data_IF_403314778401
#
_entry.id   IF_403314778401
#
_cell.length_a   1.000
_cell.length_b   1.000
_cell.length_c   1.000
_cell.angle_alpha   90.00
_cell.angle_beta   90.00
_cell.angle_gamma   90.00
#
_symmetry.space_group_name_H-M   'P 1'
#
loop_
_entity.id
_entity.type
_entity.pdbx_description
1 polymer ?
#
# COMPACT_ATOMS: atom_id res chain seq x y z
N UNK A 1 46.68 36.70 -25.54
CA UNK A 1 45.07 36.13 -25.66
C UNK A 1 44.58 34.67 -24.91
N UNK A 2 45.57 33.91 -24.98
CA UNK A 2 44.73 32.83 -23.95
C UNK A 2 44.36 32.65 -22.80
N UNK A 3 44.69 33.87 -22.13
CA UNK A 3 44.28 34.25 -21.04
C UNK A 3 42.54 34.68 -20.40
N UNK A 4 42.24 35.54 -21.37
CA UNK A 4 40.81 36.40 -21.47
C UNK A 4 40.39 34.67 -21.73
N UNK A 5 39.83 33.63 -22.23
CA UNK A 5 38.96 32.43 -22.47
C UNK A 5 39.16 31.62 -21.27
N UNK A 6 40.02 32.01 -20.28
CA UNK A 6 39.91 30.68 -18.82
C UNK A 6 39.02 31.97 -17.81
N UNK A 7 39.32 33.37 -17.95
CA UNK A 7 38.51 34.01 -17.16
C UNK A 7 37.04 33.57 -17.72
N UNK A 8 36.62 33.62 -18.50
CA UNK A 8 35.11 33.46 -19.18
C UNK A 8 34.50 32.39 -18.79
N UNK A 9 35.43 31.19 -19.56
CA UNK A 9 35.27 29.86 -18.68
C UNK A 9 35.14 29.78 -17.04
N UNK A 10 35.53 30.29 -16.47
CA UNK A 10 35.42 30.25 -15.41
C UNK A 10 34.37 31.23 -14.41
N UNK A 11 33.85 32.13 -15.25
CA UNK A 11 32.91 32.91 -14.75
C UNK A 11 31.43 32.13 -15.64
N UNK A 12 31.01 31.04 -16.03
CA UNK A 12 30.78 30.42 -16.72
C UNK A 12 29.94 29.50 -15.48
N UNK A 13 31.24 28.54 -15.56
CA UNK A 13 30.96 27.45 -14.66
C UNK A 13 30.71 28.09 -13.03
N UNK A 14 30.87 29.19 -12.71
CA UNK A 14 30.76 29.36 -11.64
C UNK A 14 29.16 30.08 -11.26
N UNK A 15 28.87 30.07 -12.16
CA UNK A 15 27.29 30.62 -12.66
C UNK A 15 26.35 29.95 -12.52
N UNK A 16 26.90 28.47 -13.30
CA UNK A 16 25.83 27.32 -13.55
C UNK A 16 26.51 26.50 -12.00
N UNK A 17 27.23 26.64 -11.54
CA UNK A 17 27.13 26.15 -10.19
C UNK A 17 26.20 26.89 -9.55
N UNK A 18 26.23 27.79 -9.29
CA UNK A 18 25.31 28.89 -8.27
C UNK A 18 23.58 28.56 -8.81
N UNK A 19 23.44 28.55 -9.63
CA UNK A 19 21.91 28.20 -10.37
C UNK A 19 21.90 26.73 -9.99
N UNK A 20 22.40 25.59 -10.08
CA UNK A 20 22.20 24.38 -9.56
C UNK A 20 22.10 24.56 -8.41
N UNK A 21 22.72 25.53 -7.34
CA UNK A 21 22.51 25.63 -6.02
C UNK A 21 21.37 26.19 -5.40
N UNK A 22 20.88 27.34 -6.26
CA UNK A 22 19.58 27.47 -6.13
C UNK A 22 18.35 26.74 -6.13
N UNK A 23 18.45 26.38 -7.21
CA UNK A 23 17.69 24.99 -8.24
C UNK A 23 17.50 23.87 -7.00
N UNK A 24 18.72 23.30 -6.18
CA UNK A 24 18.33 22.68 -5.38
C UNK A 24 18.09 23.22 -3.67
N UNK A 25 18.35 24.32 -3.83
CA UNK A 25 17.66 24.83 -2.50
C UNK A 25 15.80 25.93 -2.67
N UNK A 26 15.19 25.52 -3.84
CA UNK A 26 13.83 25.67 -3.84
C UNK A 26 13.21 24.24 -3.69
N UNK A 27 13.62 23.00 -4.62
CA UNK A 27 13.97 21.80 -4.37
C UNK A 27 13.31 21.35 -2.83
N UNK A 28 14.65 21.42 -1.87
CA UNK A 28 14.77 21.37 -0.57
C UNK A 28 13.56 21.95 0.40
N UNK A 29 13.28 23.35 -0.23
CA UNK A 29 12.04 23.88 0.46
C UNK A 29 11.16 23.72 0.17
N UNK A 30 10.63 23.06 -1.05
CA UNK A 30 9.45 22.23 -1.64
C UNK A 30 9.29 21.08 -0.86
N UNK A 31 10.04 20.29 -0.64
CA UNK A 31 10.35 19.05 -0.08
C UNK A 31 10.32 19.46 1.31
N UNK A 32 10.35 20.14 1.99
CA UNK A 32 10.29 20.85 3.64
C UNK A 32 8.75 21.22 3.63
N UNK A 33 8.31 21.69 2.86
CA UNK A 33 6.66 22.52 2.82
C UNK A 33 5.95 20.91 2.89
N UNK A 34 6.25 19.91 1.55
CA UNK A 34 5.51 18.94 1.33
C UNK A 34 5.52 17.52 2.75
N UNK A 35 6.64 17.66 3.38
CA UNK A 35 6.50 17.25 4.87
C UNK A 35 6.52 17.87 5.77
N UNK A 36 6.14 19.25 6.23
CA UNK A 36 5.29 19.95 7.01
C UNK A 36 3.65 19.55 6.37
N UNK A 37 3.23 19.37 5.70
CA UNK A 37 1.80 19.26 5.17
C UNK A 37 1.80 18.14 5.30
N UNK A 38 2.24 16.80 4.99
CA UNK A 38 2.11 15.10 5.05
C UNK A 38 2.61 15.11 6.71
N UNK A 39 3.04 15.76 7.61
CA UNK A 39 3.08 15.81 8.80
C UNK A 39 1.58 15.82 9.79
N UNK A 40 1.23 17.13 8.94
CA UNK A 40 -0.18 17.93 9.20
C UNK A 40 -1.03 16.84 8.80
N UNK A 41 -1.06 16.18 7.51
CA UNK A 41 -2.14 15.48 7.43
C UNK A 41 -2.02 14.08 8.12
N UNK A 42 -1.30 13.42 8.00
CA UNK A 42 -0.54 12.20 8.85
C UNK A 42 -1.26 12.37 10.47
N UNK A 43 -1.14 13.41 11.13
CA UNK A 43 -1.27 14.04 12.71
C UNK A 43 -3.00 14.36 12.91
N UNK A 44 -3.56 14.62 11.73
CA UNK A 44 -4.93 14.55 11.25
C UNK A 44 -6.03 13.53 11.41
N UNK A 45 -4.97 13.01 10.40
CA UNK A 45 -5.75 11.43 10.12
C UNK A 45 -5.43 10.76 11.67
N UNK A 46 -4.10 10.90 12.79
CA UNK A 46 -4.09 9.94 13.79
C UNK A 46 -4.66 10.90 14.95
N UNK A 47 -4.70 11.76 14.70
CA UNK A 47 -5.84 12.75 16.37
C UNK A 47 -6.76 12.31 15.86
N UNK A 48 -7.65 12.47 14.75
CA UNK A 48 -9.00 11.85 15.26
C UNK A 48 -9.24 10.41 15.38
N UNK A 49 -8.13 9.69 15.54
CA UNK A 49 -8.24 8.16 15.38
C UNK A 49 -7.72 7.67 16.99
N UNK A 50 -6.72 8.67 17.44
CA UNK A 50 -6.15 8.46 18.95
C UNK A 50 -7.17 9.11 20.16
N UNK A 51 -8.14 9.98 19.83
CA UNK A 51 -9.01 10.24 20.89
C UNK A 51 -9.66 9.01 21.49
N UNK A 52 -10.10 7.94 20.65
CA UNK A 52 -10.87 6.62 20.89
C UNK A 52 -9.56 5.62 21.66
N UNK A 53 -8.34 5.79 21.96
CA UNK A 53 -7.49 4.70 22.47
C UNK A 53 -7.12 4.73 23.56
N UNK A 54 -7.65 5.46 24.56
CA UNK A 54 -7.09 5.64 25.97
C UNK A 54 -8.05 4.71 27.21
N UNK A 55 -9.52 4.42 26.65
CA UNK A 55 -10.22 3.78 27.79
C UNK A 55 -10.56 2.38 27.18
N UNK A 56 -10.12 1.22 27.73
CA UNK A 56 -10.88 -0.25 27.78
C UNK A 56 -9.67 -0.98 27.69
N UNK A 57 -9.13 -1.70 28.91
CA UNK A 57 -8.37 -3.14 28.85
C UNK A 57 -9.61 -4.18 28.89
N UNK A 58 -9.30 -5.81 28.41
CA UNK A 58 -9.10 -6.71 28.89
C UNK A 58 -10.32 -7.79 28.18
N UNK A 59 -10.41 -8.83 27.50
CA UNK A 59 -10.28 -10.31 28.35
C UNK A 59 -9.66 -10.97 26.93
N UNK A 60 -9.54 -12.55 27.74
CA UNK A 60 -8.75 -13.42 27.37
C UNK A 60 -9.38 -14.09 26.36
N UNK A 61 -8.85 -15.61 25.38
CA UNK A 61 -9.14 -16.61 25.26
C UNK A 61 -10.64 -17.24 25.07
N UNK A 62 -10.22 -18.45 23.72
CA UNK A 62 -11.18 -19.21 23.56
C UNK A 62 -10.81 -20.12 22.02
N UNK A 63 -10.37 -21.31 22.46
CA UNK A 63 -9.62 -22.52 21.41
C UNK A 63 -10.75 -23.54 21.25
N UNK A 64 -10.44 -24.00 20.08
CA UNK A 64 -10.83 -25.36 19.35
C UNK A 64 -12.07 -25.46 18.40
N UNK A 65 -11.74 -25.62 17.66
CA UNK A 65 -12.65 -26.90 16.84
C UNK A 65 -12.16 -27.20 15.90
N UNK A 66 -11.97 -28.20 15.36
CA UNK A 66 -11.72 -29.02 13.96
C UNK A 66 -13.21 -29.32 13.44
N UNK A 67 -13.13 -29.10 11.92
CA UNK A 67 -14.45 -30.16 11.23
C UNK A 67 -13.86 -29.84 9.80
N UNK A 68 -13.70 -31.38 9.25
CA UNK A 68 -14.28 -31.85 7.71
C UNK A 68 -13.73 -31.05 6.46
N UNK A 69 -13.16 -31.92 6.23
CA UNK A 69 -13.17 -31.22 4.06
C UNK A 69 -14.14 -32.25 3.69
N UNK A 70 -14.90 -31.17 2.81
CA UNK A 70 -15.80 -31.62 1.90
C UNK A 70 -14.85 -31.32 0.35
N UNK A 71 -14.80 -32.63 -0.16
CA UNK A 71 -14.30 -32.63 -1.73
C UNK A 71 -15.28 -31.64 -2.65
N UNK A 72 -15.06 -30.64 -3.35
CA UNK A 72 -16.16 -30.30 -3.88
C UNK A 72 -15.48 -29.96 -5.52
N UNK A 73 -17.10 -30.45 -6.97
CA UNK A 73 -16.27 -30.80 -8.30
C UNK A 73 -16.07 -29.61 -8.39
N UNK A 74 -14.74 -29.75 -9.29
CA UNK A 74 -14.04 -28.89 -10.14
C UNK A 74 -14.99 -28.21 -10.99
N UNK A 75 -15.47 -27.24 -10.42
CA UNK A 75 -16.32 -26.41 -11.75
C UNK A 75 -14.92 -25.57 -12.94
N UNK A 76 -15.60 -25.82 -13.99
CA UNK A 76 -14.84 -24.87 -15.10
C UNK A 76 -14.70 -23.20 -14.98
N UNK A 77 -13.41 -22.66 -14.74
CA UNK A 77 -13.52 -21.66 -14.22
C UNK A 77 -13.42 -20.75 -16.24
N UNK A 78 -14.20 -19.67 -16.15
CA UNK A 78 -14.19 -19.40 -17.73
C UNK A 78 -13.03 -18.07 -18.08
N UNK A 79 -12.90 -18.06 -19.49
CA UNK A 79 -11.24 -17.09 -20.01
C UNK A 79 -11.27 -15.75 -19.02
N UNK A 80 -10.63 -15.56 -18.34
CA UNK A 80 -9.96 -14.74 -17.31
C UNK A 80 -10.11 -13.06 -18.07
N UNK A 81 -10.82 -13.46 -19.15
CA UNK A 81 -9.87 -11.89 -20.56
C UNK A 81 -11.24 -10.96 -20.84
N UNK A 82 -12.61 -11.55 -20.33
CA UNK A 82 -13.58 -10.43 -20.57
C UNK A 82 -13.61 -9.19 -19.58
N UNK A 83 -13.00 -9.13 -18.35
CA UNK A 83 -13.96 -9.02 -17.18
C UNK A 83 -13.15 -7.46 -16.99
N UNK A 84 -11.69 -6.74 -17.80
CA UNK A 84 -10.60 -6.15 -17.46
C UNK A 84 -11.17 -4.24 -17.09
N UNK A 85 -12.54 -4.35 -18.01
CA UNK A 85 -12.88 -2.77 -18.06
C UNK A 85 -13.56 -2.64 -17.48
N UNK A 86 -14.19 -3.25 -16.41
CA UNK A 86 -14.93 -2.97 -15.50
C UNK A 86 -14.77 -3.05 -14.12
N UNK A 87 -13.42 -3.63 -14.09
CA UNK A 87 -12.69 -3.72 -12.75
C UNK A 87 -12.65 -2.51 -12.38
N UNK A 88 -11.57 -1.30 -13.00
CA UNK A 88 -11.60 0.13 -12.34
C UNK A 88 -12.75 0.47 -11.94
N UNK A 89 -13.93 0.23 -11.94
CA UNK A 89 -15.42 0.92 -12.73
C UNK A 89 -15.69 1.23 -11.44
N UNK A 90 -15.69 -0.82 -11.04
CA UNK A 90 -16.38 -1.01 -9.54
C UNK A 90 -16.21 -0.58 -8.60
N UNK A 91 -14.62 -0.60 -8.65
CA UNK A 91 -13.48 -0.39 -7.69
C UNK A 91 -14.20 1.43 -7.35
N UNK A 92 -14.11 1.91 -8.11
CA UNK A 92 -14.23 3.57 -8.02
C UNK A 92 -15.93 3.60 -7.84
N UNK A 93 -16.55 3.11 -7.66
CA UNK A 93 -18.13 3.02 -7.46
C UNK A 93 -17.67 2.55 -5.43
N UNK A 94 -17.36 1.38 -5.13
CA UNK A 94 -16.65 1.06 -4.30
C UNK A 94 -15.93 1.96 -3.20
N UNK A 95 -15.07 2.47 -3.88
CA UNK A 95 -14.58 3.90 -2.85
C UNK A 95 -15.30 4.77 -2.60
N UNK A 96 -16.42 5.37 -3.80
CA UNK A 96 -17.44 6.27 -3.17
C UNK A 96 -18.22 5.84 -2.19
N UNK A 97 -18.57 4.43 -2.35
CA UNK A 97 -19.53 3.82 -1.34
C UNK A 97 -18.75 3.71 0.28
N UNK A 98 -17.53 3.59 0.16
CA UNK A 98 -16.70 3.65 1.26
C UNK A 98 -16.51 4.84 2.00
N UNK A 99 -15.95 5.63 1.48
CA UNK A 99 -15.94 7.58 1.74
C UNK A 99 -17.46 7.87 2.63
N UNK A 100 -18.40 7.59 1.31
CA UNK A 100 -19.71 8.07 2.05
C UNK A 100 -20.13 6.84 3.42
N UNK A 101 -20.05 6.27 3.39
CA UNK A 101 -20.07 5.15 4.36
C UNK A 101 -19.09 5.43 5.55
N UNK A 102 -18.07 5.95 5.94
CA UNK A 102 -17.04 6.37 6.61
C UNK A 102 -17.69 7.67 7.43
N UNK A 103 -17.67 8.77 5.86
CA UNK A 103 -18.34 10.13 6.97
C UNK A 103 -19.41 10.01 7.40
N UNK A 104 -20.52 8.94 7.25
CA UNK A 104 -21.96 8.57 7.73
C UNK A 104 -22.51 7.75 7.68
N UNK A 105 -21.65 6.74 8.65
CA UNK A 105 -22.14 5.51 8.90
C UNK A 105 -23.88 5.63 9.45
N UNK A 106 -24.49 4.30 9.66
CA UNK A 106 -25.72 4.21 9.83
C UNK A 106 -25.83 4.14 11.04
N UNK A 107 -26.76 4.65 11.92
CA UNK A 107 -26.91 4.92 13.53
C UNK A 107 -27.00 2.66 13.97
N UNK A 108 -27.70 2.58 13.20
CA UNK A 108 -28.04 0.51 13.04
C UNK A 108 -27.29 0.09 11.85
N UNK A 109 -26.39 0.09 12.15
CA UNK A 109 -24.98 -0.98 11.24
C UNK A 109 -25.85 -2.59 11.09
N UNK A 110 -26.28 -2.48 10.32
CA UNK A 110 -26.35 -4.07 9.15
C UNK A 110 -24.97 -4.49 8.23
N UNK A 111 -25.17 -5.80 7.88
CA UNK A 111 -23.85 -6.80 7.11
C UNK A 111 -24.14 -5.95 5.58
N UNK A 112 -25.34 -5.80 5.14
CA UNK A 112 -25.21 -5.19 3.99
C UNK A 112 -25.03 -3.53 4.09
N UNK A 113 -24.91 -3.27 4.72
CA UNK A 113 -24.99 -1.63 4.44
C UNK A 113 -23.18 -1.07 4.45
N UNK A 114 -22.68 -2.22 4.69
CA UNK A 114 -21.08 -1.94 4.70
C UNK A 114 -20.53 -2.08 3.24
N UNK A 115 -19.49 -1.41 2.51
CA UNK A 115 -19.12 -1.31 0.95
C UNK A 115 -18.22 -2.67 1.26
N UNK A 116 -18.78 -3.42 1.31
CA UNK A 116 -17.73 -5.26 1.23
C UNK A 116 -16.62 -4.65 -0.60
N UNK A 117 -15.64 -5.05 -0.27
CA UNK A 117 -14.89 -5.47 -1.74
C UNK A 117 -15.05 -6.29 -2.69
N UNK A 118 -15.25 -5.58 -4.01
CA UNK A 118 -16.12 -6.49 -4.70
C UNK A 118 -15.71 -7.98 -4.99
N UNK A 119 -14.27 -8.12 -4.77
CA UNK A 119 -13.44 -9.48 -4.43
C UNK A 119 -12.79 -9.63 -3.38
N UNK A 120 -12.53 -10.79 -2.44
CA UNK A 120 -11.99 -11.09 -1.00
C UNK A 120 -10.38 -11.12 -1.79
N UNK A 121 -10.16 -11.86 -2.93
CA UNK A 121 -8.90 -11.96 -3.18
C UNK A 121 -8.09 -11.10 -3.48
N UNK A 122 -8.71 -9.90 -3.97
CA UNK A 122 -7.84 -8.73 -4.31
C UNK A 122 -7.66 -7.88 -3.91
N UNK A 123 -8.11 -7.38 -2.97
CA UNK A 123 -8.11 -6.51 -2.13
C UNK A 123 -6.55 -5.83 -1.48
N UNK A 124 -5.54 -6.64 -1.54
CA UNK A 124 -3.91 -5.33 -2.12
C UNK A 124 -3.92 -4.65 -2.74
N UNK A 125 -3.98 -6.17 -4.27
CA UNK A 125 -3.98 -4.98 -5.27
C UNK A 125 -4.76 -4.20 -5.76
N UNK A 126 -6.02 -4.27 -5.22
CA UNK A 126 -6.69 -3.15 -5.24
C UNK A 126 -6.35 -1.82 -4.21
N UNK A 127 -6.04 -2.26 -2.94
CA UNK A 127 -5.43 -0.73 -2.41
C UNK A 127 -4.18 -0.07 -2.77
N UNK A 128 -3.50 -0.63 -3.56
CA UNK A 128 -2.16 -0.20 -4.22
C UNK A 128 -2.80 0.73 -5.38
N UNK A 129 -3.40 0.57 -6.05
CA UNK A 129 -4.01 0.62 -7.27
C UNK A 129 -4.74 2.24 -6.63
N UNK A 130 -5.47 2.10 -5.97
CA UNK A 130 -5.53 3.02 -5.30
C UNK A 130 -5.00 4.59 -4.61
N UNK A 131 -3.84 3.80 -3.95
CA UNK A 131 -2.74 4.71 -3.47
C UNK A 131 -1.90 5.08 -4.54
N UNK A 132 -1.88 4.59 -6.09
CA UNK A 132 -1.27 4.90 -7.13
C UNK A 132 -2.39 6.05 -7.80
N UNK A 133 -3.03 6.29 -7.81
CA UNK A 133 -4.73 6.67 -8.24
C UNK A 133 -4.53 8.36 -7.57
N UNK A 134 -4.66 7.94 -6.34
CA UNK A 134 -4.40 9.06 -5.21
C UNK A 134 -3.53 10.34 -5.80
N UNK A 135 -1.91 9.51 -5.75
CA UNK A 135 -0.56 10.09 -5.66
C UNK A 135 0.07 9.55 -6.95
N UNK A 136 -0.25 9.74 -8.18
CA UNK A 136 0.22 9.50 -9.40
C UNK A 136 2.08 9.85 -9.85
N UNK A 137 2.23 11.25 -8.87
CA UNK A 137 3.76 11.61 -8.42
C UNK A 137 4.46 10.63 -7.78
N UNK A 138 3.85 9.98 -7.08
CA UNK A 138 4.57 9.75 -5.72
C UNK A 138 5.09 7.99 -6.53
N UNK A 139 4.46 7.31 -7.42
CA UNK A 139 4.14 6.11 -8.12
C UNK A 139 5.64 6.43 -9.10
N UNK A 140 6.69 7.26 -9.74
CA UNK A 140 8.08 7.02 -9.80
C UNK A 140 9.37 7.23 -9.31
N UNK A 141 9.05 7.46 -7.95
CA UNK A 141 9.59 7.45 -6.84
C UNK A 141 9.50 6.33 -5.64
N UNK A 142 8.96 6.01 -5.69
CA UNK A 142 8.76 4.44 -4.64
C UNK A 142 9.41 2.98 -5.47
N UNK A 143 10.06 2.93 -4.36
CA UNK A 143 10.28 1.26 -4.66
C UNK A 143 9.12 0.17 -4.61
N UNK A 144 9.16 -0.68 -5.37
CA UNK A 144 8.04 -1.52 -5.45
C UNK A 144 8.04 -1.74 -3.96
N UNK A 145 8.60 -2.28 -3.04
CA UNK A 145 8.71 -3.05 -1.96
C UNK A 145 8.00 -2.06 -0.78
N UNK A 146 8.17 -0.36 -1.17
CA UNK A 146 7.54 0.80 0.01
C UNK A 146 6.02 0.63 -0.26
N UNK A 147 5.78 0.41 -2.24
CA UNK A 147 4.16 0.61 -2.73
C UNK A 147 3.52 -0.74 -1.59
N UNK A 148 4.02 -1.91 -2.06
CA UNK A 148 3.27 -3.09 -1.40
C UNK A 148 3.30 -2.70 -0.15
N UNK A 149 3.87 -1.85 0.92
CA UNK A 149 4.47 -2.32 2.38
C UNK A 149 2.93 -1.32 2.66
N UNK A 150 3.16 0.26 1.83
CA UNK A 150 1.92 0.94 1.90
C UNK A 150 0.61 0.16 1.76
N UNK A 151 0.23 -0.40 0.41
CA UNK A 151 -0.97 -1.09 0.72
C UNK A 151 -1.49 -2.01 1.49
N UNK A 152 -0.76 -2.84 1.92
CA UNK A 152 -0.57 -3.33 2.84
C UNK A 152 -1.41 -3.38 4.46
N UNK A 153 -0.94 -2.17 4.95
CA UNK A 153 -0.81 -0.88 5.68
C UNK A 153 -2.12 -0.34 5.48
N UNK A 154 -2.77 0.22 4.39
CA UNK A 154 -3.87 0.84 4.25
C UNK A 154 -5.11 -0.24 4.20
N UNK A 155 -4.75 -1.53 3.94
CA UNK A 155 -5.90 -2.54 3.85
C UNK A 155 -6.05 -3.05 4.90
N UNK A 156 -5.11 -3.15 5.97
CA UNK A 156 -4.84 -3.74 7.39
C UNK A 156 -6.17 -2.82 8.15
N UNK A 157 -5.40 -1.23 8.24
CA UNK A 157 -6.33 -0.32 8.90
C UNK A 157 -7.74 -0.59 8.31
N UNK A 158 -8.17 -0.66 6.92
CA UNK A 158 -9.27 -0.42 6.74
C UNK A 158 -10.65 -2.09 7.17
N UNK A 159 -9.37 -3.25 7.07
CA UNK A 159 -10.21 -4.04 6.81
C UNK A 159 -9.63 -4.94 8.31
N UNK A 160 -9.51 -4.79 9.05
CA UNK A 160 -8.83 -5.56 10.40
C UNK A 160 -9.93 -5.13 11.55
N UNK A 161 -10.50 -6.78 12.04
CA UNK A 161 -11.86 -6.80 12.71
C UNK A 161 -11.70 -5.73 13.92
N UNK A 162 -10.60 -5.72 14.48
CA UNK A 162 -10.21 -5.02 16.14
C UNK A 162 -10.77 -3.36 15.66
N UNK A 163 -10.13 -3.33 14.56
CA UNK A 163 -10.26 -1.39 14.22
C UNK A 163 -11.62 -1.53 13.70
N UNK A 164 -11.79 -2.24 13.15
CA UNK A 164 -13.46 -1.83 12.67
C UNK A 164 -13.98 -2.26 13.83
N UNK A 165 -13.93 -2.85 14.88
CA UNK A 165 -15.16 -3.14 16.27
C UNK A 165 -14.88 -2.03 16.62
N UNK A 166 -13.93 -1.29 16.69
CA UNK A 166 -13.46 -0.35 18.11
C UNK A 166 -14.10 1.19 17.07
N UNK A 167 -14.53 1.35 15.88
CA UNK A 167 -14.68 2.32 14.95
C UNK A 167 -16.70 1.92 15.20
N UNK A 168 -16.82 1.04 14.91
CA UNK A 168 -18.22 0.48 14.31
C UNK A 168 -19.08 -0.48 15.20
N UNK A 169 -18.65 -0.93 16.25
CA UNK A 169 -18.90 -1.81 16.96
C UNK A 169 -20.21 -1.22 17.78
N UNK A 170 -20.60 -0.11 18.26
CA UNK A 170 -21.61 0.44 19.16
C UNK A 170 -22.73 0.32 18.08
N UNK A 171 -22.46 0.66 16.62
CA UNK A 171 -23.82 0.76 15.62
C UNK A 171 -24.30 -0.48 15.36
N UNK A 172 -23.74 -1.84 15.45
CA UNK A 172 -24.04 -3.50 15.32
C UNK A 172 -24.72 -3.29 16.81
N UNK A 173 -26.24 -3.26 16.41
CA UNK A 173 -26.91 -3.73 17.32
C UNK A 173 -27.49 -5.31 17.50
N UNK A 174 -27.48 -5.69 16.47
CA UNK A 174 -27.76 -7.42 16.35
C UNK A 174 -26.31 -8.27 16.94
N UNK A 175 -26.39 -9.09 17.51
CA UNK A 175 -25.32 -10.20 17.88
C UNK A 175 -25.07 -10.85 16.48
N UNK A 176 -26.39 -11.51 15.84
CA UNK A 176 -26.00 -11.94 14.41
C UNK A 176 -25.41 -11.34 13.86
N UNK A 177 -25.62 -10.12 13.20
CA UNK A 177 -25.03 -9.37 12.46
C UNK A 177 -23.57 -9.44 12.64
N UNK A 178 -23.43 -8.89 13.88
CA UNK A 178 -21.82 -8.91 14.29
C UNK A 178 -20.81 -10.13 13.84
N UNK A 179 -21.31 -10.96 14.35
CA UNK A 179 -21.29 -12.04 13.68
C UNK A 179 -20.32 -12.55 12.38
N UNK A 180 -21.81 -11.99 11.41
CA UNK A 180 -21.36 -11.99 9.98
C UNK A 180 -20.41 -11.20 9.71
N UNK A 181 -20.40 -9.75 10.22
CA UNK A 181 -19.67 -9.11 9.95
C UNK A 181 -17.79 -9.47 10.25
N UNK A 182 -18.12 -9.84 11.68
CA UNK A 182 -16.60 -10.40 11.88
C UNK A 182 -15.81 -11.11 11.57
N UNK A 183 -16.89 -12.13 11.18
CA UNK A 183 -16.40 -13.45 10.05
C UNK A 183 -15.84 -12.93 9.06
N UNK A 184 -17.19 -12.36 8.07
CA UNK A 184 -16.73 -11.93 6.45
C UNK A 184 -15.14 -10.91 6.50
N UNK A 185 -15.08 -10.30 7.69
CA UNK A 185 -13.60 -9.02 7.89
C UNK A 185 -12.58 -10.16 8.58
N UNK A 186 -12.80 -11.30 9.15
CA UNK A 186 -11.45 -12.19 9.01
C UNK A 186 -10.90 -12.50 7.51
N UNK A 187 -12.07 -13.28 7.23
CA UNK A 187 -12.21 -14.07 5.29
C UNK A 187 -11.16 -12.90 4.54
N UNK A 188 -11.65 -11.47 4.72
CA UNK A 188 -10.82 -10.44 3.91
C UNK A 188 -9.29 -10.51 4.43
N UNK A 189 -9.40 -10.31 5.81
CA UNK A 189 -8.00 -10.37 6.54
C UNK A 189 -6.80 -11.36 5.71
N UNK A 190 -7.67 -12.90 6.10
CA UNK A 190 -6.95 -13.75 5.91
C UNK A 190 -6.37 -13.59 4.31
N UNK A 191 -7.61 -13.10 3.29
CA UNK A 191 -6.57 -13.03 2.07
C UNK A 191 -5.46 -12.18 1.70
N UNK A 192 -5.85 -11.24 2.41
CA UNK A 192 -4.96 -9.77 2.37
C UNK A 192 -3.56 -10.06 2.57
N UNK A 193 -3.53 -11.46 3.95
CA UNK A 193 -2.19 -11.76 4.57
C UNK A 193 -1.36 -12.86 3.74
N UNK A 194 -2.32 -13.28 2.83
CA UNK A 194 -1.59 -14.26 2.38
C UNK A 194 -1.26 -13.97 1.15
N UNK A 195 -2.04 -12.62 0.28
CA UNK A 195 -1.58 -12.09 -0.60
C UNK A 195 -0.25 -11.45 -0.38
N UNK A 196 -0.13 -10.56 0.76
CA UNK A 196 1.14 -10.12 1.42
C UNK A 196 2.38 -10.67 1.60
N UNK A 197 2.06 -12.20 1.86
CA UNK A 197 3.12 -13.35 2.19
C UNK A 197 3.97 -13.57 0.69
N UNK A 198 2.87 -13.90 -0.44
CA UNK A 198 3.31 -14.38 -1.62
C UNK A 198 3.79 -13.03 -2.34
N UNK A 199 3.44 -11.76 -2.28
CA UNK A 199 4.19 -10.73 -2.78
C UNK A 199 5.54 -10.56 -1.82
N UNK A 200 5.67 -10.95 -0.79
CA UNK A 200 6.93 -11.03 0.19
C UNK A 200 7.87 -11.88 -0.79
N UNK A 201 7.39 -13.06 -0.69
CA UNK A 201 8.27 -14.34 -1.65
C UNK A 201 8.79 -14.39 -2.62
N UNK A 202 7.83 -13.37 -3.34
CA UNK A 202 8.48 -12.91 -4.70
C UNK A 202 9.23 -11.60 -4.65
N UNK A 203 9.19 -11.04 -3.86
CA UNK A 203 9.91 -10.19 -3.77
C UNK A 203 11.65 -10.16 -3.38
N UNK A 204 11.44 -11.28 -2.59
CA UNK A 204 12.75 -11.95 -2.33
C UNK A 204 13.37 -12.62 -3.49
N UNK A 205 12.95 -13.61 -3.83
CA UNK A 205 13.24 -14.50 -5.00
C UNK A 205 14.17 -13.49 -5.86
N UNK A 206 13.34 -12.24 -6.58
CA UNK A 206 13.64 -11.06 -7.34
C UNK A 206 14.73 -10.59 -7.29
N UNK A 207 15.02 -10.02 -5.60
CA UNK A 207 16.34 -9.52 -5.27
C UNK A 207 17.75 -10.88 -5.07
N UNK A 208 17.42 -12.29 -4.56
CA UNK A 208 18.51 -12.88 -4.74
C UNK A 208 19.06 -13.69 -6.72
N UNK A 209 17.94 -13.36 -7.39
CA UNK A 209 18.55 -13.47 -9.01
C UNK A 209 18.92 -12.61 -8.77
N UNK A 210 18.76 -11.16 -8.55
CA UNK A 210 19.52 -9.57 -9.29
C UNK A 210 21.21 -9.81 -8.88
N UNK A 211 21.32 -10.20 -7.53
CA UNK A 211 22.08 -10.14 -6.90
C UNK A 211 23.56 -11.39 -7.20
N UNK A 212 22.62 -12.65 -7.49
CA UNK A 212 23.43 -13.57 -8.45
C UNK A 212 23.77 -13.20 -9.49
N UNK A 213 23.18 -12.52 -10.62
CA UNK A 213 22.99 -12.03 -12.16
C UNK A 213 24.38 -11.20 -11.76
N UNK A 214 24.37 -10.10 -10.77
CA UNK A 214 25.39 -9.43 -10.50
C UNK A 214 27.25 -9.75 -10.12
N UNK A 215 26.58 -10.91 -9.11
CA UNK A 215 27.60 -11.97 -8.79
C UNK A 215 28.70 -12.33 -10.13
N UNK A 216 28.07 -12.80 -11.04
CA UNK A 216 28.50 -14.04 -12.07
C UNK A 216 28.63 -12.77 -12.96
N UNK A 217 28.46 -11.23 -13.62
CA UNK A 217 28.92 -10.76 -14.00
C UNK A 217 30.11 -9.83 -13.50
N UNK A 218 30.37 -9.34 -12.36
CA UNK A 218 31.72 -9.39 -11.29
C UNK A 218 32.73 -10.23 -11.83
N UNK A 219 32.08 -11.25 -11.32
CA UNK A 219 33.57 -12.39 -12.08
C UNK A 219 34.00 -12.43 -13.15
N UNK A 220 32.66 -12.13 -14.23
CA UNK A 220 33.08 -12.61 -15.40
C UNK A 220 34.12 -10.83 -16.18
N UNK A 221 33.70 -9.69 -15.78
CA UNK A 221 34.43 -9.00 -15.99
C UNK A 221 35.91 -8.68 -15.25
N UNK A 222 36.53 -9.33 -14.02
CA UNK A 222 37.97 -9.57 -13.85
C UNK A 222 38.56 -10.92 -14.17
N UNK A 223 37.83 -11.54 -14.97
CA UNK A 223 38.56 -12.97 -16.21
C UNK A 223 39.03 -11.89 -16.96
N UNK A 224 38.34 -11.12 -17.53
CA UNK A 224 38.91 -10.21 -18.81
C UNK A 224 39.91 -9.57 -19.11
N UNK A 225 40.46 -8.77 -17.94
CA UNK A 225 41.67 -8.48 -17.26
C UNK A 225 42.83 -8.93 -17.13
N UNK A 226 42.88 -10.10 -16.96
CA UNK A 226 43.80 -11.36 -16.60
C UNK A 226 44.27 -11.67 -17.94
N UNK A 227 43.90 -11.80 -18.99
CA UNK A 227 44.39 -12.39 -20.00
C UNK A 227 45.01 -11.43 -21.25
N UNK A 228 45.49 -10.11 -20.62
CA UNK A 228 45.97 -9.08 -21.48
C UNK A 228 47.61 -8.66 -21.04
N UNK A 229 48.02 -9.67 -20.07
CA UNK A 229 49.38 -9.66 -19.60
C UNK A 229 50.52 -10.85 -20.27
#
# INVERSE_FOLDING_TARGET
MASVCEESVNKLFSAYKAYMQSEAADLDQEAAEIRKDKRSMIFAWFAADLSVLLDGSSTRQGEMTERSASVAPKVAVPPRAVLNLDYATLWKQHERAWEKFSLCPPERLKFEDIPWPPCDSDVLEFTEKRILLRNPSEDVFLDRESKDRASYRAACRRWHPDKFSQVYGRSIADPRESQQIMHKLTMIMQAVNESWKDRTARSHIRKACVEEAARVYRGSAHRRSSSGS
#
